data_IF_033092010086
#
_entry.id   IF_033092010086
#
_cell.length_a   1.000
_cell.length_b   1.000
_cell.length_c   1.000
_cell.angle_alpha   90.00
_cell.angle_beta   90.00
_cell.angle_gamma   90.00
#
_symmetry.space_group_name_H-M   'P 1'
#
loop_
_entity.id
_entity.type
_entity.pdbx_description
1 polymer ?
#
# COMPACT_ATOMS: atom_id res chain seq x y z
N UNK A 1 4.04 0.03 3.60
CA UNK A 1 5.67 -0.74 4.18
C UNK A 1 5.46 -2.11 4.37
N UNK A 2 4.09 -2.65 4.80
CA UNK A 2 3.96 -3.92 5.39
C UNK A 2 3.29 -4.14 3.81
N UNK A 3 3.05 -3.86 2.51
CA UNK A 3 1.95 -4.58 1.59
C UNK A 3 2.72 -5.08 0.48
N UNK A 4 2.46 -6.12 0.23
CA UNK A 4 3.10 -6.70 -0.96
C UNK A 4 2.32 -7.03 -2.20
N UNK A 5 2.36 -6.50 -3.41
CA UNK A 5 1.80 -5.68 -4.47
C UNK A 5 1.79 -7.19 -5.94
N UNK A 6 0.91 -7.25 -6.15
CA UNK A 6 0.61 -8.22 -7.58
C UNK A 6 0.96 -9.57 -6.89
N UNK A 7 1.10 -10.10 -5.75
CA UNK A 7 1.35 -11.71 -5.50
C UNK A 7 0.46 -12.78 -6.05
N UNK A 8 1.29 -13.78 -6.91
CA UNK A 8 0.09 -14.85 -7.21
C UNK A 8 0.31 -15.82 -6.07
N UNK A 9 -0.98 -15.83 -5.66
CA UNK A 9 -1.66 -16.98 -4.71
C UNK A 9 -1.84 -18.61 -5.84
N UNK A 10 -1.57 -19.50 -5.63
CA UNK A 10 -1.56 -20.79 -6.29
C UNK A 10 -2.59 -21.54 -5.38
N UNK A 11 -3.43 -22.51 -5.73
CA UNK A 11 -3.96 -22.98 -5.34
C UNK A 11 -3.49 -24.62 -4.84
N UNK A 12 -3.35 -25.22 -3.28
CA UNK A 12 -2.82 -26.30 -3.29
C UNK A 12 -3.53 -27.26 -4.45
N UNK A 13 -2.15 -28.41 -4.47
CA UNK A 13 -2.47 -29.55 -5.57
C UNK A 13 -3.47 -30.52 -5.49
N UNK A 14 -3.70 -30.65 -3.84
CA UNK A 14 -4.45 -31.76 -3.45
C UNK A 14 -5.79 -31.16 -3.24
N UNK A 15 -6.11 -30.35 -2.22
CA UNK A 15 -6.94 -29.77 -2.24
C UNK A 15 -8.10 -28.88 -2.89
N UNK A 16 -7.32 -28.21 -3.35
CA UNK A 16 -7.16 -26.92 -5.02
C UNK A 16 -7.86 -25.42 -3.62
N UNK A 17 -7.08 -25.79 -2.36
CA UNK A 17 -7.68 -25.06 -1.63
C UNK A 17 -6.36 -23.49 -1.88
N UNK A 18 -6.63 -21.80 -1.28
CA UNK A 18 -5.42 -21.50 -1.33
C UNK A 18 -5.65 -20.99 -0.15
N UNK A 19 -4.30 -21.50 0.38
CA UNK A 19 -4.05 -21.31 1.99
C UNK A 19 -3.03 -19.95 2.44
N UNK A 20 -3.45 -18.75 3.03
CA UNK A 20 -2.21 -17.65 3.41
C UNK A 20 -1.62 -18.35 4.81
N UNK A 21 -0.34 -17.49 4.66
CA UNK A 21 0.09 -17.71 5.83
C UNK A 21 -0.31 -17.27 6.77
N UNK A 22 0.54 -17.25 8.58
CA UNK A 22 -0.33 -17.03 9.40
C UNK A 22 0.02 -15.28 9.39
N UNK A 23 1.02 -14.80 8.74
CA UNK A 23 1.50 -13.15 8.72
C UNK A 23 0.65 -12.57 7.87
N UNK A 24 -0.34 -13.03 7.50
CA UNK A 24 -1.07 -12.45 6.33
C UNK A 24 -2.44 -11.38 6.86
N UNK A 25 -2.46 -10.56 7.44
CA UNK A 25 -3.90 -10.27 7.96
C UNK A 25 -4.66 -9.47 6.87
N UNK A 26 -4.51 -8.84 6.00
CA UNK A 26 -5.45 -8.42 4.62
C UNK A 26 -5.03 -9.04 2.96
N UNK A 27 -6.13 -9.61 2.38
CA UNK A 27 -5.91 -10.17 0.84
C UNK A 27 -6.93 -8.99 -0.25
N UNK A 28 -6.02 -8.37 -0.55
CA UNK A 28 -7.21 -8.01 -1.30
C UNK A 28 -6.68 -7.82 -3.02
N UNK A 29 -7.84 -7.95 -3.38
CA UNK A 29 -8.04 -8.42 -5.18
C UNK A 29 -8.51 -7.82 -6.02
N UNK A 30 -8.32 -7.54 -7.37
CA UNK A 30 -8.96 -6.63 -8.81
C UNK A 30 -10.29 -6.95 -8.26
N UNK A 31 -10.62 -8.01 -8.03
CA UNK A 31 -12.00 -8.45 -8.42
C UNK A 31 -12.80 -8.35 -6.91
N UNK A 32 -12.69 -7.25 -6.43
CA UNK A 32 -13.90 -6.86 -5.47
C UNK A 32 -14.92 -7.12 -4.60
N UNK A 33 -15.04 -8.35 -3.87
CA UNK A 33 -16.05 -8.95 -3.33
C UNK A 33 -16.55 -10.40 -4.01
N UNK A 34 -15.24 -10.36 -5.05
CA UNK A 34 -15.66 -12.19 -5.71
C UNK A 34 -15.00 -12.97 -4.58
N UNK A 35 -13.69 -13.15 -4.33
CA UNK A 35 -12.47 -13.70 -3.62
C UNK A 35 -12.38 -12.72 -1.98
N UNK A 36 -12.67 -13.50 -1.19
CA UNK A 36 -13.13 -12.93 0.28
C UNK A 36 -12.19 -13.84 1.33
N UNK A 37 -11.10 -13.38 1.82
CA UNK A 37 -10.45 -13.96 3.01
C UNK A 37 -10.87 -14.34 3.88
N UNK A 38 -11.49 -15.68 4.51
CA UNK A 38 -11.86 -16.37 5.84
C UNK A 38 -10.85 -16.47 6.69
N UNK A 39 -10.58 -16.23 7.83
CA UNK A 39 -9.25 -16.58 8.70
C UNK A 39 -8.35 -16.95 7.28
N UNK A 40 -6.89 -18.05 7.36
CA UNK A 40 -6.00 -18.56 6.98
C UNK A 40 -6.70 -19.15 5.40
N UNK A 41 -7.84 -18.43 4.72
CA UNK A 41 -8.46 -19.77 3.69
C UNK A 41 -8.84 -17.97 2.73
N UNK A 42 -8.64 -18.58 1.51
CA UNK A 42 -9.48 -17.72 0.53
C UNK A 42 -10.49 -18.73 -0.16
N UNK A 43 -11.85 -17.51 -0.22
CA UNK A 43 -13.06 -18.11 -0.97
C UNK A 43 -13.65 -17.45 -1.75
N UNK A 44 -14.32 -18.15 -2.79
CA UNK A 44 -14.24 -17.49 -3.76
C UNK A 44 -15.90 -17.43 -3.47
N UNK A 45 -16.70 -16.12 -3.47
CA UNK A 45 -17.97 -15.80 -3.06
C UNK A 45 -18.83 -15.70 -4.18
N UNK A 46 -18.36 -16.07 -5.50
CA UNK A 46 -19.38 -16.12 -7.10
C UNK A 46 -19.84 -17.65 -6.88
N UNK A 47 -18.14 -18.67 -6.44
CA UNK A 47 -18.79 -20.55 -7.03
C UNK A 47 -19.42 -20.51 -5.24
N UNK A 48 -19.02 -20.22 -4.24
CA UNK A 48 -19.26 -20.33 -2.60
C UNK A 48 -18.92 -21.46 -2.45
N UNK A 49 -17.37 -21.90 -2.95
CA UNK A 49 -16.61 -22.98 -2.43
C UNK A 49 -15.15 -22.19 -1.76
N UNK A 50 -14.39 -22.86 -1.25
CA UNK A 50 -13.06 -22.61 -1.29
C UNK A 50 -12.31 -23.27 -2.21
N UNK A 51 -12.43 -24.21 -3.40
CA UNK A 51 -11.73 -24.53 -3.90
C UNK A 51 -11.70 -23.46 -5.42
N UNK A 52 -10.36 -23.36 -5.98
CA UNK A 52 -9.96 -22.69 -7.16
C UNK A 52 -9.34 -23.92 -7.74
N UNK A 53 -9.56 -23.24 -9.22
CA UNK A 53 -9.28 -24.27 -10.52
C UNK A 53 -7.53 -23.32 -10.93
N UNK A 54 -7.68 -21.75 -10.45
CA UNK A 54 -6.75 -21.04 -11.13
C UNK A 54 -6.13 -20.28 -10.19
N UNK A 55 -5.06 -19.81 -10.26
CA UNK A 55 -4.10 -18.57 -9.29
C UNK A 55 -5.17 -17.18 -9.80
N UNK A 56 -4.81 -17.06 -8.41
CA UNK A 56 -5.13 -15.74 -8.48
C UNK A 56 -3.97 -14.54 -7.82
N UNK A 57 -4.06 -13.21 -8.21
CA UNK A 57 -3.53 -12.09 -8.26
C UNK A 57 -4.20 -11.23 -6.88
N UNK A 58 -3.04 -10.93 -5.92
CA UNK A 58 -3.81 -10.26 -4.68
C UNK A 58 -3.03 -9.43 -4.83
N UNK A 59 -3.00 -8.20 -3.87
CA UNK A 59 -1.76 -7.57 -2.87
C UNK A 59 -2.15 -7.98 -1.03
N UNK A 60 -1.67 -8.37 -0.70
CA UNK A 60 -1.27 -8.88 0.55
C UNK A 60 -0.64 -7.86 1.52
N UNK A 61 -1.43 -7.60 2.78
CA UNK A 61 -0.81 -6.86 3.67
C UNK A 61 -0.54 -7.87 5.27
N UNK A 62 0.47 -7.60 5.06
CA UNK A 62 1.19 -8.55 5.82
C UNK A 62 1.82 -8.34 7.15
N UNK A 63 1.56 -9.08 8.88
CA UNK A 63 2.18 -8.84 9.92
C UNK A 63 3.41 -8.87 9.70
N UNK A 64 4.35 -7.55 10.57
CA UNK A 64 5.78 -7.97 10.23
C UNK A 64 5.97 -7.53 11.90
N UNK A 65 7.19 -8.38 12.03
CA UNK A 65 8.13 -8.28 13.56
C UNK A 65 8.33 -7.02 13.79
N UNK A 66 8.56 -6.44 15.86
CA UNK A 66 8.68 -5.14 15.76
C UNK A 66 9.62 -4.70 15.05
N UNK A 67 10.85 -5.76 15.05
CA UNK A 67 12.21 -5.09 14.68
C UNK A 67 12.38 -4.65 13.12
N UNK A 68 11.13 -5.35 12.35
CA UNK A 68 11.39 -5.12 10.57
C UNK A 68 10.50 -4.08 10.59
N UNK A 69 9.72 -3.18 11.27
CA UNK A 69 8.73 -2.18 11.27
C UNK A 69 10.15 -1.01 10.96
N UNK A 70 9.52 -0.17 9.96
CA UNK A 70 10.11 1.07 9.33
C UNK A 70 10.25 2.05 11.03
N UNK A 71 11.35 3.00 11.36
CA UNK A 71 11.30 3.87 12.31
C UNK A 71 10.44 4.57 12.87
N UNK A 72 9.89 4.67 11.86
CA UNK A 72 8.18 6.01 11.93
C UNK A 72 6.89 4.94 12.45
N UNK A 73 7.21 4.00 12.15
CA UNK A 73 5.83 3.55 12.30
C UNK A 73 6.45 2.76 14.12
N UNK A 74 7.49 2.73 14.35
CA UNK A 74 7.88 2.24 15.80
C UNK A 74 7.64 3.24 16.47
N UNK A 75 7.99 4.44 15.99
CA UNK A 75 8.12 5.85 17.23
C UNK A 75 6.35 6.47 17.24
N UNK A 76 5.70 6.39 16.01
CA UNK A 76 4.20 6.30 15.83
C UNK A 76 3.27 5.46 17.65
N UNK A 77 3.74 4.23 17.10
CA UNK A 77 3.70 3.43 18.45
C UNK A 77 3.49 3.52 19.76
N UNK A 78 4.38 3.90 19.71
CA UNK A 78 5.63 4.00 21.27
C UNK A 78 4.28 5.45 21.70
N UNK A 79 4.28 6.41 20.85
CA UNK A 79 3.73 7.80 21.77
C UNK A 79 2.23 7.45 21.78
N UNK A 80 1.38 6.38 20.72
CA UNK A 80 -0.21 5.97 21.01
C UNK A 80 0.14 5.34 21.98
N UNK A 81 1.06 4.42 22.19
CA UNK A 81 0.86 3.16 23.35
C UNK A 81 0.56 4.24 24.95
N UNK A 82 1.84 5.09 25.38
CA UNK A 82 2.22 6.26 26.25
C UNK A 82 0.81 6.64 26.59
N UNK A 83 0.36 7.53 24.84
CA UNK A 83 -0.98 8.06 25.13
C UNK A 83 -1.92 7.20 26.46
N UNK A 84 -2.07 5.88 25.80
CA UNK A 84 -3.05 5.05 26.32
C UNK A 84 -2.63 4.33 27.84
N UNK A 85 -1.63 4.83 27.76
CA UNK A 85 -1.25 4.16 29.48
C UNK A 85 -1.58 5.26 30.68
N UNK A 86 -0.80 6.82 30.20
CA UNK A 86 -1.32 8.08 30.89
C UNK A 86 -3.09 7.73 31.21
N UNK A 87 -3.58 7.60 30.00
CA UNK A 87 -5.16 7.64 30.00
C UNK A 87 -5.73 6.78 31.18
N UNK A 88 -5.30 5.50 30.89
CA UNK A 88 -6.16 4.40 31.59
C UNK A 88 -5.40 4.02 32.30
N UNK A 89 -4.74 4.18 32.68
CA UNK A 89 -3.79 3.25 33.64
C UNK A 89 -3.22 4.16 35.06
N UNK A 90 -2.93 5.37 34.87
CA UNK A 90 -2.33 6.21 35.38
C UNK A 90 -3.19 7.62 36.03
N UNK A 91 -4.66 7.23 35.10
CA UNK A 91 -5.44 8.65 34.83
C UNK A 91 -5.69 10.32 34.79
N UNK A 92 -3.85 10.30 34.44
CA UNK A 92 -3.23 11.21 34.56
C UNK A 92 -3.76 12.19 32.79
N UNK A 93 -5.39 12.59 32.97
CA UNK A 93 -5.70 13.38 31.53
C UNK A 93 -4.76 14.86 31.10
N UNK A 94 -3.75 15.46 32.22
CA UNK A 94 -3.31 16.54 31.29
C UNK A 94 -1.76 15.86 31.17
N UNK A 95 -1.36 14.73 31.52
CA UNK A 95 -0.16 14.29 31.07
C UNK A 95 -0.09 14.14 29.48
N UNK A 96 -1.64 13.12 29.31
CA UNK A 96 -2.08 12.73 28.77
C UNK A 96 -2.40 13.69 27.46
N UNK A 97 -2.93 14.47 27.54
CA UNK A 97 -2.73 15.88 26.14
C UNK A 97 -1.09 16.17 26.00
N UNK A 98 -0.57 16.12 26.51
CA UNK A 98 0.44 16.19 25.54
C UNK A 98 1.36 15.69 24.99
N UNK A 99 1.38 14.28 25.33
CA UNK A 99 1.74 13.21 25.16
C UNK A 99 0.70 13.27 23.78
N UNK A 100 -0.48 13.34 23.60
CA UNK A 100 -1.46 13.33 22.23
C UNK A 100 -0.93 14.31 21.47
N UNK A 101 0.02 14.95 21.63
CA UNK A 101 0.64 16.12 20.56
C UNK A 101 1.55 15.71 20.18
N UNK A 102 2.47 14.81 20.31
CA UNK A 102 4.03 14.05 20.28
C UNK A 102 2.71 12.70 19.54
N UNK A 103 2.06 11.94 19.64
CA UNK A 103 1.71 11.13 19.09
C UNK A 103 0.93 11.90 17.55
N UNK A 104 0.49 12.89 17.71
CA UNK A 104 -0.52 13.25 16.50
C UNK A 104 0.94 14.15 15.32
N UNK A 105 2.19 14.71 15.66
CA UNK A 105 3.10 14.23 15.02
C UNK A 105 3.55 13.16 14.66
N UNK A 106 4.06 12.11 15.18
CA UNK A 106 4.15 11.03 14.76
C UNK A 106 3.69 10.24 13.65
N UNK A 107 2.23 10.81 14.10
CA UNK A 107 1.43 10.04 12.84
C UNK A 107 1.53 10.85 11.56
N UNK A 108 1.74 12.28 11.94
CA UNK A 108 2.02 13.10 10.35
C UNK A 108 3.04 12.39 10.17
N UNK A 109 4.26 12.37 10.48
CA UNK A 109 5.58 11.95 9.83
C UNK A 109 5.32 10.36 9.48
N UNK A 110 4.94 9.57 9.76
CA UNK A 110 4.49 8.29 9.32
C UNK A 110 3.52 8.39 8.06
N UNK A 111 2.69 9.32 7.68
CA UNK A 111 1.69 9.74 6.40
C UNK A 111 2.86 10.46 5.93
N UNK A 112 3.18 11.33 5.97
CA UNK A 112 4.15 11.44 5.02
C UNK A 112 5.54 10.79 4.23
N UNK A 113 5.89 9.90 5.29
CA UNK A 113 6.89 8.81 4.58
C UNK A 113 6.31 7.84 3.52
N UNK A 114 5.09 7.41 3.88
CA UNK A 114 3.69 6.19 3.11
C UNK A 114 3.60 7.53 1.99
N UNK A 115 3.14 8.50 2.23
CA UNK A 115 3.24 9.58 0.39
C UNK A 115 4.17 9.24 0.11
N UNK A 116 5.19 9.58 0.10
CA UNK A 116 7.12 9.50 0.08
C UNK A 116 6.58 8.36 -1.33
N UNK A 117 6.94 7.05 -0.75
CA UNK A 117 6.62 5.34 -0.96
C UNK A 117 5.99 4.96 -1.81
N UNK A 118 4.62 5.84 -1.44
CA UNK A 118 3.67 6.11 -2.81
C UNK A 118 3.72 6.51 -3.98
N UNK A 119 4.13 7.95 -3.78
CA UNK A 119 4.52 8.57 -4.75
C UNK A 119 5.49 8.19 -6.04
N UNK A 120 6.92 7.73 -5.13
CA UNK A 120 7.79 7.08 -5.81
C UNK A 120 7.25 5.98 -6.50
N UNK A 121 6.29 4.92 -6.62
CA UNK A 121 5.87 3.83 -7.29
C UNK A 121 4.71 4.53 -8.17
N UNK A 122 4.51 5.36 -7.75
CA UNK A 122 3.22 6.11 -9.01
C UNK A 122 3.91 6.50 -10.36
N UNK A 123 5.09 7.31 -9.97
CA UNK A 123 5.84 8.03 -11.17
C UNK A 123 6.89 6.77 -11.57
N UNK A 124 7.02 5.69 -11.19
CA UNK A 124 7.65 4.87 -11.87
C UNK A 124 6.52 3.88 -12.68
N UNK A 125 5.23 4.27 -12.67
CA UNK A 125 4.11 3.11 -13.52
C UNK A 125 4.43 3.73 -14.79
N UNK A 126 3.92 2.83 -15.95
CA UNK A 126 3.77 2.97 -17.20
C UNK A 126 2.75 4.12 -17.81
N UNK A 127 1.50 4.10 -17.18
CA UNK A 127 0.53 5.45 -17.26
C UNK A 127 1.26 6.41 -16.98
N UNK A 128 2.44 7.42 -15.94
CA UNK A 128 3.10 8.49 -15.31
C UNK A 128 3.78 8.58 -16.51
N UNK A 129 4.74 7.13 -16.58
CA UNK A 129 5.43 7.74 -18.20
C UNK A 129 4.82 8.23 -19.29
N UNK A 130 3.39 7.32 -19.83
CA UNK A 130 2.78 8.14 -21.11
C UNK A 130 2.66 9.86 -20.77
N UNK A 131 1.97 9.83 -19.44
CA UNK A 131 1.80 11.25 -19.26
C UNK A 131 3.07 12.10 -19.62
N UNK A 132 3.89 11.52 -18.88
CA UNK A 132 5.35 12.56 -19.34
C UNK A 132 5.78 12.98 -20.63
N UNK A 133 5.56 12.40 -21.46
CA UNK A 133 5.37 12.00 -23.04
C UNK A 133 4.90 12.91 -23.98
N UNK A 134 3.33 13.21 -22.86
CA UNK A 134 2.30 13.92 -23.69
C UNK A 134 2.25 15.28 -22.72
N UNK A 135 2.93 15.90 -22.22
CA UNK A 135 3.37 17.06 -21.33
C UNK A 135 4.19 17.53 -21.87
N UNK A 136 5.33 17.11 -22.95
CA UNK A 136 6.70 17.94 -23.17
C UNK A 136 6.05 18.65 -24.52
N UNK A 137 5.82 19.70 -24.31
CA UNK A 137 5.39 20.31 -25.31
C UNK A 137 6.72 20.04 -26.69
N UNK A 138 6.39 19.36 -28.25
CA UNK A 138 7.19 19.33 -29.05
C UNK A 138 7.67 20.49 -29.55
N UNK A 139 8.84 21.18 -29.09
CA UNK A 139 9.51 22.19 -29.58
C UNK A 139 9.54 21.92 -31.29
N UNK A 140 8.32 22.80 -31.93
CA UNK A 140 8.22 22.77 -33.33
C UNK A 140 9.58 23.47 -33.83
N UNK A 141 10.59 22.69 -34.35
CA UNK A 141 11.84 22.70 -35.21
C UNK A 141 10.97 23.89 -36.22
N UNK A 142 10.87 25.04 -35.95
CA UNK A 142 10.62 25.72 -37.43
C UNK A 142 12.20 25.74 -38.14
N UNK A 143 11.89 24.49 -39.25
CA UNK A 143 12.88 24.41 -39.85
C UNK A 143 12.52 25.58 -41.16
N UNK A 144 12.97 26.68 -41.04
CA UNK A 144 13.38 27.80 -41.84
C UNK A 144 14.08 27.17 -43.28
N UNK A 145 13.31 27.16 -44.17
CA UNK A 145 13.91 26.34 -46.05
C UNK A 145 14.68 27.54 -46.10
N UNK A 146 15.96 27.46 -46.54
CA UNK A 146 16.04 28.78 -47.15
C UNK A 146 16.80 29.17 -48.49
N UNK A 147 15.63 28.53 -49.33
CA UNK A 147 15.67 28.40 -50.66
C UNK A 147 14.16 28.71 -51.48
N UNK A 148 13.93 30.28 -51.09
CA UNK A 148 12.93 30.41 -51.28
C UNK A 148 13.29 32.46 -51.66
N UNK A 149 13.64 31.88 -53.32
CA UNK A 149 14.39 33.31 -53.65
C UNK A 149 13.05 34.17 -53.50
N UNK A 150 13.17 35.50 -53.43
CA UNK A 150 11.60 36.71 -53.42
C UNK A 150 11.61 36.94 -55.14
N UNK A 151 10.42 36.98 -55.19
CA UNK A 151 9.75 37.31 -56.24
C UNK A 151 8.63 38.79 -55.63
#
# INVERSE_FOLDING_TARGET
FNTEYAVTLSPDETTKEIILGADVLLVTTRFTGQYIQRGTKMYDAGCNTYQFEDSIVADLVIDLEWDLLPFTVQDAAMHLAAVKICKVDLEDSRKAADLQLDANKALIALGTDELDVRQHNILGTRAAQHMKYRITPHRRSSYRNPNIPGG
#
